data_IF_636316008774
#
_entry.id   IF_636316008774
#
_cell.length_a   1.000
_cell.length_b   1.000
_cell.length_c   1.000
_cell.angle_alpha   90.00
_cell.angle_beta   90.00
_cell.angle_gamma   90.00
#
_symmetry.space_group_name_H-M   'P 1'
#
loop_
_entity.id
_entity.type
_entity.pdbx_description
1 polymer ?
#
# COMPACT_ATOMS: atom_id res chain seq x y z
N UNK A 1 32.49 47.12 -27.20
CA UNK A 1 31.70 46.35 -26.60
C UNK A 1 30.05 46.67 -26.38
N UNK A 2 29.80 45.10 -26.45
CA UNK A 2 29.02 44.70 -25.75
C UNK A 2 28.97 42.74 -25.71
N UNK A 3 28.96 42.22 -24.36
CA UNK A 3 29.43 40.88 -24.16
C UNK A 3 28.00 40.16 -24.00
N UNK A 4 27.89 39.06 -25.10
CA UNK A 4 26.73 38.07 -24.92
C UNK A 4 26.78 37.24 -23.91
N UNK A 5 25.88 37.03 -23.02
CA UNK A 5 25.50 35.69 -22.16
C UNK A 5 25.71 34.40 -22.45
N UNK A 6 26.98 34.13 -21.77
CA UNK A 6 26.81 31.76 -22.19
C UNK A 6 25.80 31.74 -21.65
N UNK A 7 25.00 30.61 -22.28
CA UNK A 7 23.91 30.14 -21.58
C UNK A 7 24.78 28.75 -21.10
N UNK A 8 24.98 28.44 -19.91
CA UNK A 8 25.66 27.37 -19.44
C UNK A 8 24.71 26.43 -19.84
N UNK A 9 25.15 25.39 -20.76
CA UNK A 9 25.02 24.04 -21.41
C UNK A 9 24.98 23.18 -20.56
N UNK A 10 23.68 22.89 -19.57
CA UNK A 10 24.22 21.44 -18.18
C UNK A 10 24.19 20.38 -19.37
N UNK A 11 25.52 19.58 -18.80
CA UNK A 11 25.41 18.48 -19.54
C UNK A 11 24.41 17.26 -19.70
N UNK A 12 24.04 16.29 -20.17
CA UNK A 12 23.29 15.51 -20.44
C UNK A 12 23.33 14.60 -18.99
N UNK A 13 22.71 14.46 -18.22
CA UNK A 13 23.09 12.96 -17.55
C UNK A 13 23.19 12.06 -17.88
N UNK A 14 24.56 11.23 -17.75
CA UNK A 14 25.27 9.85 -18.31
C UNK A 14 23.30 9.32 -17.73
N UNK A 15 23.37 7.71 -18.89
CA UNK A 15 22.46 6.62 -18.09
C UNK A 15 22.55 6.25 -16.90
N UNK A 16 23.78 5.80 -16.11
CA UNK A 16 24.06 5.49 -15.13
C UNK A 16 23.80 6.78 -13.85
N UNK A 17 23.33 7.79 -14.06
CA UNK A 17 22.96 8.92 -13.12
C UNK A 17 21.57 9.43 -13.57
N UNK A 18 20.86 9.26 -14.28
CA UNK A 18 19.44 8.65 -14.29
C UNK A 18 18.91 7.26 -13.56
N UNK A 19 19.66 6.26 -13.86
CA UNK A 19 19.39 5.06 -13.23
C UNK A 19 19.63 5.70 -11.88
N UNK A 20 20.51 6.08 -11.43
CA UNK A 20 20.76 6.52 -9.63
C UNK A 20 20.12 7.44 -9.17
N UNK A 21 19.50 8.66 -9.82
CA UNK A 21 18.29 9.11 -9.57
C UNK A 21 16.85 9.20 -9.84
N UNK A 22 16.31 7.80 -10.75
CA UNK A 22 15.61 7.01 -10.80
C UNK A 22 15.36 5.65 -9.03
N UNK A 23 16.65 5.23 -8.83
CA UNK A 23 16.34 4.85 -7.74
C UNK A 23 16.63 5.49 -6.55
N UNK A 24 17.20 6.23 -6.10
CA UNK A 24 17.10 7.13 -4.96
C UNK A 24 15.58 7.87 -4.88
N UNK A 25 15.39 8.44 -6.01
CA UNK A 25 13.56 8.99 -6.02
C UNK A 25 13.23 7.65 -5.71
N UNK A 26 12.56 6.06 -6.53
CA UNK A 26 11.91 5.12 -5.90
C UNK A 26 12.11 4.92 -4.31
N UNK A 27 13.15 4.80 -3.78
CA UNK A 27 13.64 4.58 -2.61
C UNK A 27 13.03 5.81 -1.65
N UNK A 28 13.20 6.75 -1.70
CA UNK A 28 12.47 7.83 -1.17
C UNK A 28 10.84 7.51 -1.15
N UNK A 29 10.27 7.41 -2.01
CA UNK A 29 9.01 7.03 -2.22
C UNK A 29 8.60 6.12 -1.89
N UNK A 30 9.11 4.96 -1.93
CA UNK A 30 8.67 3.63 -1.04
C UNK A 30 8.50 3.90 0.42
N UNK A 31 10.06 4.50 0.37
CA UNK A 31 10.02 5.09 2.06
C UNK A 31 8.60 5.54 2.76
N UNK A 32 8.31 6.67 1.82
CA UNK A 32 6.79 7.58 2.76
C UNK A 32 5.56 6.92 2.51
N UNK A 33 5.73 6.22 1.42
CA UNK A 33 4.31 5.36 1.72
C UNK A 33 4.15 4.35 2.96
N UNK A 34 5.27 3.39 3.08
CA UNK A 34 5.67 2.42 4.07
C UNK A 34 5.06 3.76 5.01
N UNK A 35 5.75 4.54 5.76
CA UNK A 35 5.20 5.27 6.89
C UNK A 35 3.89 5.55 6.97
N UNK A 36 3.31 5.99 5.70
CA UNK A 36 1.66 6.62 6.02
C UNK A 36 1.13 5.40 6.20
N UNK A 37 1.16 4.05 6.03
CA UNK A 37 0.33 2.22 5.66
C UNK A 37 0.75 2.65 6.79
N UNK A 38 1.73 2.49 7.78
CA UNK A 38 2.16 2.14 8.99
C UNK A 38 1.02 2.92 10.08
N UNK A 39 1.32 3.98 10.03
CA UNK A 39 0.81 5.17 11.14
C UNK A 39 -1.03 4.73 10.59
N UNK A 40 -1.84 4.64 9.35
CA UNK A 40 -2.98 4.16 9.52
C UNK A 40 -3.51 2.70 9.69
N UNK A 41 -2.11 1.88 9.71
CA UNK A 41 -2.29 0.76 10.77
C UNK A 41 -1.90 0.47 12.43
N UNK A 42 -1.93 0.88 12.57
CA UNK A 42 -1.75 1.13 13.73
C UNK A 42 -2.74 1.94 14.46
N UNK A 43 -3.46 3.25 13.62
CA UNK A 43 -4.39 3.70 14.20
C UNK A 43 -5.34 2.53 13.82
N UNK A 44 -5.73 1.73 12.94
CA UNK A 44 -7.27 1.07 12.83
C UNK A 44 -7.15 -0.58 13.83
N UNK A 45 -5.02 -1.01 14.17
CA UNK A 45 -5.25 -1.92 14.90
C UNK A 45 -5.47 -1.09 16.47
N UNK A 46 -5.21 -0.35 16.62
CA UNK A 46 -5.53 0.64 18.38
C UNK A 46 -7.35 1.15 18.13
N UNK A 47 -8.30 1.11 16.73
CA UNK A 47 -9.58 1.51 17.27
C UNK A 47 -9.63 0.02 17.51
N UNK A 48 -9.68 -0.60 16.74
CA UNK A 48 -10.32 -2.52 16.70
C UNK A 48 -10.03 -3.02 17.79
N UNK A 49 -9.21 -3.11 18.77
CA UNK A 49 -8.56 -3.15 19.90
C UNK A 49 -8.30 -2.71 21.34
N UNK A 50 -8.35 -1.01 21.44
CA UNK A 50 -8.33 -0.62 22.50
C UNK A 50 -9.25 -1.17 23.69
N UNK A 51 -10.38 -1.52 23.54
CA UNK A 51 -11.44 -1.84 24.43
C UNK A 51 -11.32 -3.12 24.64
N UNK A 52 -10.46 -4.10 24.18
CA UNK A 52 -10.21 -5.69 24.96
C UNK A 52 -11.57 -6.36 24.41
N UNK A 53 -12.20 -6.00 23.94
CA UNK A 53 -13.69 -7.15 23.80
C UNK A 53 -13.56 -7.60 22.38
N UNK A 54 -13.20 -9.07 22.26
CA UNK A 54 -13.57 -10.25 21.02
C UNK A 54 -14.94 -9.96 21.02
N UNK A 55 -15.44 -9.51 19.66
CA UNK A 55 -17.07 -9.59 19.35
C UNK A 55 -17.32 -10.94 19.42
N UNK A 56 -17.82 -11.75 20.39
CA UNK A 56 -18.89 -12.66 20.23
C UNK A 56 -19.75 -12.08 19.35
N UNK A 57 -20.48 -12.79 18.54
CA UNK A 57 -22.17 -12.55 18.41
C UNK A 57 -23.20 -12.26 19.11
N UNK A 58 -23.55 -10.65 18.93
CA UNK A 58 -25.11 -10.80 18.95
C UNK A 58 -25.19 -9.79 18.16
N UNK A 59 -26.83 -10.12 17.40
CA UNK A 59 -27.44 -9.38 16.33
C UNK A 59 -28.40 -8.20 16.94
N UNK A 60 -27.67 -7.35 17.19
CA UNK A 60 -28.49 -5.87 17.76
C UNK A 60 -29.94 -5.47 16.65
N UNK A 61 -30.92 -5.22 17.09
CA UNK A 61 -31.83 -4.88 16.32
C UNK A 61 -31.64 -4.12 15.39
N UNK A 62 -32.41 -4.13 14.46
CA UNK A 62 -33.13 -2.81 13.29
C UNK A 62 -33.51 -1.71 13.65
N UNK A 63 -32.80 -0.41 12.93
CA UNK A 63 -33.23 0.93 13.20
C UNK A 63 -34.52 1.52 12.60
N UNK A 64 -34.99 1.78 13.01
CA UNK A 64 -36.46 2.48 12.62
C UNK A 64 -36.29 3.01 11.42
N UNK A 65 -37.54 2.46 10.14
CA UNK A 65 -37.43 2.88 8.80
C UNK A 65 -37.89 4.49 8.55
N UNK A 66 -36.99 5.16 8.02
CA UNK A 66 -37.60 6.08 7.56
C UNK A 66 -39.12 6.69 7.50
N UNK A 67 -39.67 7.71 8.39
CA UNK A 67 -40.83 8.07 7.84
C UNK A 67 -41.46 8.67 6.71
N UNK A 68 -42.26 8.26 5.29
CA UNK A 68 -42.20 8.58 4.48
C UNK A 68 -43.49 9.66 4.14
N UNK A 69 -43.85 10.10 5.02
CA UNK A 69 -45.13 11.13 5.37
C UNK A 69 -44.32 12.33 6.47
N UNK A 70 -43.76 13.34 5.84
CA UNK A 70 -43.45 14.71 6.32
C UNK A 70 -44.17 15.95 5.12
N UNK A 71 -45.12 16.62 5.84
CA UNK A 71 -45.91 17.24 4.77
C UNK A 71 -44.59 18.53 4.31
N UNK A 72 -44.95 19.26 3.46
CA UNK A 72 -43.95 20.55 2.80
C UNK A 72 -43.96 21.53 3.93
N UNK A 73 -42.83 21.78 4.19
CA UNK A 73 -42.17 22.93 5.17
C UNK A 73 -41.36 23.59 4.27
N UNK A 74 -42.08 24.48 3.74
CA UNK A 74 -41.86 25.91 2.87
C UNK A 74 -41.12 26.69 3.81
N UNK A 75 -39.61 27.33 3.97
CA UNK A 75 -39.08 28.34 5.00
C UNK A 75 -37.38 28.04 5.28
N UNK A 76 -36.52 27.44 4.99
CA UNK A 76 -35.40 28.01 5.49
C UNK A 76 -34.50 27.52 4.02
N UNK A 77 -33.59 28.45 3.94
CA UNK A 77 -32.43 28.25 3.26
C UNK A 77 -31.64 27.02 3.54
N UNK A 78 -31.18 26.06 2.14
CA UNK A 78 -30.18 24.48 2.54
C UNK A 78 -29.51 25.28 3.50
N UNK A 79 -28.78 24.71 5.33
CA UNK A 79 -28.17 24.68 5.46
C UNK A 79 -27.03 24.24 5.04
N UNK A 80 -26.07 25.14 4.64
CA UNK A 80 -24.79 24.87 4.18
C UNK A 80 -23.77 24.04 5.06
N UNK A 81 -23.88 22.77 5.24
CA UNK A 81 -22.75 21.97 5.99
C UNK A 81 -21.38 22.86 5.33
N UNK A 82 -21.29 23.58 6.34
CA UNK A 82 -19.68 24.10 6.40
C UNK A 82 -18.59 22.32 6.73
N UNK A 83 -18.61 21.92 5.79
CA UNK A 83 -17.15 20.52 5.77
C UNK A 83 -16.05 21.26 6.82
N UNK A 84 -15.68 20.30 7.78
CA UNK A 84 -14.97 20.30 8.82
C UNK A 84 -13.65 21.17 7.90
N UNK A 85 -13.14 22.16 8.73
CA UNK A 85 -11.88 22.77 7.65
C UNK A 85 -10.82 21.89 7.62
N UNK A 86 -9.39 22.02 6.48
CA UNK A 86 -8.83 21.39 5.98
C UNK A 86 -7.75 21.05 7.26
N UNK A 87 -7.60 20.25 8.40
CA UNK A 87 -7.05 20.84 9.05
C UNK A 87 -7.70 19.41 10.29
N UNK A 88 -8.67 19.18 10.11
CA UNK A 88 -9.91 18.64 11.48
C UNK A 88 -8.73 16.93 11.52
N UNK A 89 -8.01 16.44 11.03
CA UNK A 89 -7.43 15.18 11.01
C UNK A 89 -5.82 15.45 11.57
N UNK A 90 -5.46 16.78 11.61
CA UNK A 90 -4.10 16.97 12.64
C UNK A 90 -4.43 17.07 14.10
N UNK A 91 -5.53 17.05 14.88
CA UNK A 91 -6.14 17.27 15.62
C UNK A 91 -6.97 15.58 16.21
N UNK A 92 -6.82 14.86 15.80
CA UNK A 92 -7.24 13.55 16.74
C UNK A 92 -5.52 12.99 17.50
N UNK A 93 -5.40 14.16 18.53
CA UNK A 93 -4.48 13.54 19.49
C UNK A 93 -5.29 13.07 20.52
N UNK A 94 -4.96 11.63 20.16
CA UNK A 94 -5.61 10.69 20.98
C UNK A 94 -4.75 10.84 22.60
N UNK A 95 -5.74 11.31 23.63
CA UNK A 95 -4.93 11.63 25.20
C UNK A 95 -4.64 10.21 25.54
N UNK A 96 -4.84 9.06 25.19
CA UNK A 96 -4.24 7.99 25.87
C UNK A 96 -2.83 7.60 24.92
N UNK A 97 -1.83 7.05 25.53
CA UNK A 97 -0.87 6.58 24.91
C UNK A 97 -1.02 5.42 23.75
N UNK A 98 -0.87 5.22 22.24
CA UNK A 98 -0.82 4.04 21.73
C UNK A 98 -0.68 3.01 22.68
N UNK A 99 -0.80 1.59 22.78
CA UNK A 99 0.19 0.64 23.57
C UNK A 99 1.10 0.32 22.52
N UNK A 100 2.56 0.25 23.02
CA UNK A 100 3.74 0.34 22.14
C UNK A 100 3.35 -1.18 21.18
N UNK A 101 3.23 -1.38 20.05
CA UNK A 101 3.19 -2.49 19.36
C UNK A 101 4.17 -2.80 18.92
N UNK A 102 4.46 -4.13 19.74
CA UNK A 102 6.18 -4.88 18.99
C UNK A 102 5.72 -5.85 18.09
N UNK A 103 6.74 -5.06 16.90
CA UNK A 103 6.53 -6.09 15.85
C UNK A 103 7.36 -6.61 15.21
N UNK A 104 7.27 -8.06 15.16
CA UNK A 104 7.97 -9.19 14.26
C UNK A 104 8.24 -8.83 12.71
N UNK A 105 9.09 -9.29 12.28
CA UNK A 105 9.52 -8.81 10.81
C UNK A 105 9.84 -10.46 10.40
N UNK A 106 9.23 -11.35 9.63
CA UNK A 106 9.32 -12.56 8.81
C UNK A 106 9.70 -12.25 7.37
N UNK A 107 10.96 -12.51 6.74
CA UNK A 107 11.69 -12.29 6.00
C UNK A 107 12.24 -10.97 5.50
N UNK A 108 13.86 -11.04 5.38
CA UNK A 108 14.95 -10.26 5.57
C UNK A 108 15.09 -9.42 4.23
N UNK A 109 13.88 -9.45 3.30
CA UNK A 109 14.32 -8.36 2.00
C UNK A 109 14.50 -7.23 1.96
N UNK A 110 14.74 -6.59 0.66
CA UNK A 110 14.47 -5.34 0.16
C UNK A 110 13.31 -4.10 0.38
N UNK A 111 12.05 -4.79 0.53
CA UNK A 111 10.85 -4.40 0.91
C UNK A 111 10.70 -4.69 2.87
N UNK A 112 11.28 -5.31 3.47
CA UNK A 112 11.30 -5.34 5.02
C UNK A 112 12.26 -4.76 5.21
N UNK A 113 13.49 -3.79 4.80
CA UNK A 113 13.97 -2.52 4.94
C UNK A 113 13.55 -1.50 4.77
N UNK A 114 13.07 -1.54 3.74
CA UNK A 114 11.82 -0.24 3.50
C UNK A 114 10.71 -0.03 4.65
N UNK A 115 10.33 -1.38 5.54
CA UNK A 115 9.32 -1.29 6.35
C UNK A 115 10.04 -0.78 7.73
N UNK A 116 11.11 -1.84 7.81
CA UNK A 116 11.99 -1.55 9.76
C UNK A 116 12.36 0.03 9.46
N UNK A 117 12.51 0.83 8.34
CA UNK A 117 12.99 2.39 8.60
C UNK A 117 11.93 2.91 8.31
N UNK A 118 10.68 2.78 7.83
CA UNK A 118 9.86 3.48 8.08
C UNK A 118 9.01 3.14 9.60
N UNK A 119 8.73 1.93 10.45
CA UNK A 119 8.96 1.44 11.62
C UNK A 119 9.65 2.39 12.57
N UNK A 120 11.12 2.80 12.46
CA UNK A 120 12.21 3.44 13.11
C UNK A 120 11.53 5.08 13.20
N UNK A 121 11.13 5.87 11.53
CA UNK A 121 10.92 7.02 11.96
C UNK A 121 9.63 7.39 12.45
N UNK A 122 9.07 6.33 12.69
CA UNK A 122 7.41 6.65 13.32
C UNK A 122 7.21 5.89 14.44
N UNK A 123 8.54 5.90 15.19
CA UNK A 123 8.93 5.44 16.66
C UNK A 123 7.93 4.40 17.09
N UNK A 124 7.96 3.03 16.02
CA UNK A 124 7.44 1.92 16.38
C UNK A 124 8.70 1.16 16.95
N UNK A 125 8.27 0.22 17.64
CA UNK A 125 9.22 -0.73 17.95
C UNK A 125 9.23 -2.35 17.56
N UNK A 126 10.85 -2.67 16.46
CA UNK A 126 10.68 -3.93 16.46
C UNK A 126 11.04 -4.58 17.44
N UNK A 127 10.56 -5.48 17.90
CA UNK A 127 10.65 -6.47 18.59
C UNK A 127 11.47 -7.89 18.12
N UNK A 128 11.40 -8.53 16.89
CA UNK A 128 11.72 -9.32 16.50
C UNK A 128 12.04 -9.89 15.08
N UNK A 129 13.12 -10.33 14.62
CA UNK A 129 13.17 -10.23 12.92
C UNK A 129 13.64 -11.87 12.61
N UNK A 130 13.32 -13.03 11.51
CA UNK A 130 12.99 -13.85 11.11
C UNK A 130 13.90 -13.71 9.76
N UNK A 131 14.61 -14.72 9.14
CA UNK A 131 15.02 -14.50 7.44
C UNK A 131 14.51 -15.72 7.19
N UNK A 132 14.22 -17.25 8.20
CA UNK A 132 14.08 -18.36 7.70
C UNK A 132 14.92 -19.11 7.46
N UNK A 133 14.85 -20.71 7.47
CA UNK A 133 15.47 -21.54 7.74
C UNK A 133 16.73 -22.22 7.08
N UNK A 134 17.25 -21.47 6.05
CA UNK A 134 18.17 -21.78 5.06
C UNK A 134 19.40 -21.14 5.96
N UNK A 135 20.56 -22.00 6.24
CA UNK A 135 22.10 -21.47 6.62
C UNK A 135 22.22 -20.27 6.44
N UNK A 136 22.29 -19.90 4.76
CA UNK A 136 22.91 -18.33 4.07
C UNK A 136 21.65 -17.32 4.74
N UNK A 137 20.62 -17.60 5.31
CA UNK A 137 19.85 -16.84 5.62
C UNK A 137 19.80 -16.22 7.35
N UNK A 138 20.78 -17.39 8.26
CA UNK A 138 20.86 -17.05 9.65
C UNK A 138 21.46 -15.97 9.73
N UNK A 139 22.73 -15.69 9.10
CA UNK A 139 23.38 -14.56 9.28
C UNK A 139 22.83 -13.42 8.66
N UNK A 140 21.84 -13.60 8.21
CA UNK A 140 20.86 -12.26 7.51
C UNK A 140 19.80 -11.54 8.63
N UNK A 141 19.48 -12.56 9.98
CA UNK A 141 18.89 -12.31 11.13
C UNK A 141 19.64 -11.52 11.93
N UNK A 142 20.87 -11.81 12.10
CA UNK A 142 22.31 -11.30 12.91
C UNK A 142 22.04 -9.75 12.45
N UNK A 143 22.39 -9.64 11.09
CA UNK A 143 22.75 -8.39 10.36
C UNK A 143 21.89 -7.25 10.20
N UNK A 144 20.33 -7.94 10.19
CA UNK A 144 19.23 -7.24 9.67
C UNK A 144 19.04 -6.83 11.22
N UNK A 145 18.96 -7.51 12.66
CA UNK A 145 18.85 -7.08 13.82
C UNK A 145 19.85 -5.83 14.29
N UNK A 146 21.29 -5.95 14.00
CA UNK A 146 22.18 -4.89 14.24
C UNK A 146 21.82 -3.56 13.75
N UNK A 147 21.73 -3.73 12.13
CA UNK A 147 20.99 -2.69 11.32
C UNK A 147 19.84 -1.62 11.84
N UNK A 148 18.80 -2.43 12.43
CA UNK A 148 17.57 -1.70 13.29
C UNK A 148 17.70 -2.00 14.69
N UNK A 149 18.39 -1.99 15.60
CA UNK A 149 18.95 -2.12 16.69
C UNK A 149 17.87 -3.04 17.88
N UNK A 150 17.78 -4.00 16.97
CA UNK A 150 17.06 -5.34 17.38
C UNK A 150 17.50 -6.21 18.55
N UNK A 151 17.11 -6.72 19.64
CA UNK A 151 18.12 -7.28 20.78
C UNK A 151 18.61 -8.61 19.66
N UNK A 152 19.57 -9.36 19.41
CA UNK A 152 19.99 -10.18 19.21
C UNK A 152 19.29 -11.50 19.63
N UNK A 153 18.92 -11.58 20.59
CA UNK A 153 18.07 -12.51 21.64
C UNK A 153 16.79 -12.68 20.37
N UNK A 154 16.44 -11.63 19.70
CA UNK A 154 14.74 -12.01 19.31
C UNK A 154 15.65 -11.80 17.58
N UNK A 155 16.84 -12.05 17.31
CA UNK A 155 16.92 -12.33 15.81
C UNK A 155 17.24 -14.59 15.54
N UNK A 156 15.71 -14.62 14.88
CA UNK A 156 15.70 -15.87 14.82
C UNK A 156 16.05 -16.21 13.61
N UNK A 157 16.32 -17.99 13.50
CA UNK A 157 16.90 -18.31 12.06
C UNK A 157 15.59 -19.13 11.56
N UNK A 158 14.71 -18.97 11.96
CA UNK A 158 13.01 -19.52 11.78
C UNK A 158 12.03 -18.74 12.15
N UNK A 159 10.85 -19.15 11.08
CA UNK A 159 9.89 -18.42 11.56
C UNK A 159 9.23 -19.15 12.96
N UNK A 160 9.22 -20.11 12.55
CA UNK A 160 8.75 -21.20 13.95
C UNK A 160 8.98 -20.50 15.41
N UNK A 161 10.40 -20.45 15.19
CA UNK A 161 11.19 -19.58 16.73
C UNK A 161 10.35 -18.06 16.84
N UNK A 162 10.21 -17.30 15.95
CA UNK A 162 9.72 -15.82 15.75
C UNK A 162 8.02 -16.07 16.05
N UNK A 163 7.25 -16.76 15.73
CA UNK A 163 6.12 -16.83 16.25
C UNK A 163 5.87 -16.89 17.39
N UNK A 164 6.90 -17.75 18.07
CA UNK A 164 6.52 -18.03 19.73
C UNK A 164 6.84 -17.14 20.65
N UNK A 165 7.95 -16.34 20.00
CA UNK A 165 8.42 -15.09 20.71
C UNK A 165 6.92 -14.51 21.47
N UNK A 166 6.90 -14.44 22.85
CA UNK A 166 5.67 -13.98 23.34
C UNK A 166 5.80 -12.24 23.57
N UNK A 167 6.93 -11.89 23.33
CA UNK A 167 6.65 -10.74 22.89
C UNK A 167 6.28 -9.70 21.94
N UNK A 168 6.16 -10.52 20.83
CA UNK A 168 5.60 -10.08 19.48
C UNK A 168 4.36 -9.73 19.43
N UNK A 169 3.76 -9.32 19.38
CA UNK A 169 1.81 -8.49 18.84
C UNK A 169 1.44 -9.09 17.99
N UNK A 170 1.98 -8.72 16.69
CA UNK A 170 2.19 -8.37 15.30
C UNK A 170 3.36 -8.81 14.19
N UNK A 171 3.28 -9.64 13.31
CA UNK A 171 3.82 -9.83 12.43
C UNK A 171 4.02 -9.39 11.03
N UNK A 172 4.48 -8.88 10.28
CA UNK A 172 4.83 -8.29 9.72
C UNK A 172 5.52 -9.57 8.34
N UNK A 173 4.50 -10.10 7.28
CA UNK A 173 5.44 -10.98 6.39
C UNK A 173 5.52 -10.33 4.95
N UNK A 174 7.17 -9.78 4.92
CA UNK A 174 7.80 -9.44 3.84
C UNK A 174 8.51 -11.18 3.25
N UNK A 175 8.04 -11.71 3.15
CA UNK A 175 8.64 -13.25 2.09
C UNK A 175 8.45 -13.23 0.99
N UNK A 176 9.04 -13.79 0.00
CA UNK A 176 8.21 -14.04 -1.68
C UNK A 176 6.38 -14.55 -1.05
N UNK A 177 6.14 -14.36 -2.03
CA UNK A 177 4.55 -14.44 -2.69
C UNK A 177 4.14 -15.89 -2.31
N UNK A 178 5.22 -16.89 -2.80
CA UNK A 178 4.64 -18.16 -2.55
C UNK A 178 4.68 -18.45 -0.91
N UNK A 179 5.54 -18.14 -0.20
CA UNK A 179 5.31 -18.14 1.11
C UNK A 179 4.47 -17.43 1.89
N UNK A 180 4.02 -16.72 2.10
CA UNK A 180 2.74 -15.28 2.20
C UNK A 180 1.95 -16.68 3.00
N UNK A 181 1.20 -16.87 2.25
CA UNK A 181 0.19 -17.97 2.91
C UNK A 181 0.74 -19.45 4.21
N UNK A 182 1.91 -20.17 4.06
CA UNK A 182 2.22 -20.73 5.15
C UNK A 182 2.53 -19.74 6.10
N UNK A 183 3.57 -19.05 6.10
CA UNK A 183 3.92 -17.91 7.25
C UNK A 183 2.65 -17.17 8.08
N UNK A 184 2.05 -16.79 7.27
CA UNK A 184 0.63 -15.95 8.02
C UNK A 184 -0.27 -17.25 8.54
N UNK A 185 -0.51 -18.28 7.80
CA UNK A 185 -1.02 -19.07 8.63
C UNK A 185 -0.30 -20.24 10.05
N UNK A 186 0.63 -19.84 10.11
CA UNK A 186 1.59 -20.73 11.03
C UNK A 186 1.57 -18.94 12.11
N UNK A 187 1.98 -17.98 12.10
CA UNK A 187 1.58 -16.93 12.97
C UNK A 187 0.45 -16.65 13.68
N UNK A 188 -0.79 -17.03 12.24
CA UNK A 188 -2.08 -16.70 13.37
C UNK A 188 -2.38 -17.51 14.04
N UNK A 189 -2.03 -19.11 13.41
CA UNK A 189 -1.93 -20.14 14.49
C UNK A 189 -1.37 -20.27 15.73
N UNK A 190 -0.47 -19.20 16.63
CA UNK A 190 -0.01 -18.77 17.35
C UNK A 190 -0.65 -17.46 18.12
N UNK A 191 -1.88 -17.19 17.36
CA UNK A 191 -2.25 -15.91 17.75
C UNK A 191 -1.56 -14.56 17.90
N UNK A 192 -0.66 -14.37 16.60
CA UNK A 192 -0.54 -13.54 16.29
C UNK A 192 -1.27 -12.46 14.91
N UNK A 193 -1.16 -11.23 15.01
CA UNK A 193 -1.94 -10.61 14.43
C UNK A 193 -0.76 -10.44 13.02
N UNK A 194 -1.33 -10.44 12.39
CA UNK A 194 -0.60 -10.40 10.64
C UNK A 194 -1.29 -9.58 9.60
N UNK A 195 -0.07 -8.75 9.45
CA UNK A 195 0.17 -7.88 7.90
C UNK A 195 0.76 -8.16 6.88
N UNK A 196 0.69 -8.84 5.84
CA UNK A 196 1.26 -9.45 5.05
C UNK A 196 1.52 -8.82 3.53
N UNK A 197 2.51 -8.84 2.90
CA UNK A 197 2.68 -8.04 1.95
C UNK A 197 2.34 -8.44 0.15
N UNK A 198 1.70 -7.20 -0.29
CA UNK A 198 1.01 -7.65 -1.81
C UNK A 198 1.79 -8.79 -2.67
N UNK A 199 1.46 -9.18 -3.19
CA UNK A 199 0.14 -10.05 -3.48
C UNK A 199 -0.05 -10.59 -2.26
N UNK A 200 -1.50 -10.60 -1.48
CA UNK A 200 -1.97 -11.54 -0.22
C UNK A 200 -1.26 -13.11 -0.03
N UNK A 201 -1.34 -13.49 -1.53
CA UNK A 201 -1.17 -14.53 -1.89
C UNK A 201 -0.93 -15.18 -3.20
N UNK A 202 -0.90 -16.67 -3.82
CA UNK A 202 -0.42 -16.77 -5.07
C UNK A 202 -1.77 -17.15 -5.63
N UNK A 203 -2.70 -17.30 -5.10
CA UNK A 203 -4.37 -17.32 -5.17
C UNK A 203 -5.34 -16.61 -4.81
N UNK A 204 -6.68 -17.35 -4.95
CA UNK A 204 -7.83 -16.69 -4.32
C UNK A 204 -8.24 -17.39 -2.68
N UNK A 205 -8.04 -19.01 -2.97
CA UNK A 205 -8.21 -19.73 -2.13
C UNK A 205 -7.22 -19.73 -0.95
N UNK A 206 -5.76 -19.48 -1.21
CA UNK A 206 -5.19 -19.24 0.05
C UNK A 206 -5.71 -18.34 0.50
N UNK A 207 -6.31 -17.07 0.14
CA UNK A 207 -6.16 -15.88 0.41
C UNK A 207 -7.44 -15.84 1.44
N UNK A 208 -8.57 -16.80 1.52
CA UNK A 208 -9.55 -17.57 1.62
C UNK A 208 -9.51 -17.87 2.93
N UNK A 209 -8.28 -19.22 2.82
CA UNK A 209 -8.10 -19.65 4.08
C UNK A 209 -7.20 -19.06 5.24
N UNK A 210 -6.32 -18.04 4.69
CA UNK A 210 -6.00 -17.25 5.70
C UNK A 210 -6.59 -16.29 6.47
N UNK A 211 -8.03 -16.16 5.78
CA UNK A 211 -9.05 -14.52 6.06
C UNK A 211 -9.97 -15.64 7.12
N UNK A 212 -9.97 -16.80 6.82
CA UNK A 212 -10.93 -17.85 7.70
C UNK A 212 -10.52 -18.21 9.08
N UNK A 213 -8.91 -18.33 8.86
CA UNK A 213 -7.92 -18.97 9.97
C UNK A 213 -8.01 -17.79 11.14
N UNK A 214 -7.76 -16.94 10.84
CA UNK A 214 -7.71 -15.26 11.49
C UNK A 214 -8.72 -14.82 11.97
N UNK A 215 -9.65 -14.94 11.15
CA UNK A 215 -11.73 -14.57 11.75
C UNK A 215 -11.75 -16.03 13.05
N UNK A 216 -11.22 -17.17 12.99
CA UNK A 216 -11.98 -18.38 13.73
C UNK A 216 -10.50 -17.74 14.72
N UNK A 217 -9.37 -17.52 14.87
CA UNK A 217 -8.72 -17.22 16.06
C UNK A 217 -8.93 -15.81 16.39
N UNK A 218 -9.70 -15.34 15.56
CA UNK A 218 -9.81 -13.72 16.71
C UNK A 218 -8.66 -12.55 16.14
N UNK A 219 -7.85 -12.73 15.17
CA UNK A 219 -6.73 -12.51 15.18
C UNK A 219 -7.07 -10.73 14.21
N UNK A 220 -6.40 -9.84 14.02
CA UNK A 220 -6.33 -8.87 12.61
C UNK A 220 -5.27 -9.57 12.02
N UNK A 221 -5.85 -9.19 10.65
CA UNK A 221 -5.35 -9.72 9.33
C UNK A 221 -5.40 -9.12 8.31
N UNK A 222 -4.58 -8.33 7.83
CA UNK A 222 -4.71 -7.44 6.38
C UNK A 222 -3.61 -7.59 5.34
N UNK A 223 -4.22 -7.30 3.77
CA UNK A 223 -2.90 -6.92 3.18
C UNK A 223 -2.43 -6.08 3.15
N UNK A 224 -0.82 -6.10 2.92
CA UNK A 224 0.01 -4.50 2.70
C UNK A 224 -0.61 -3.78 1.41
N UNK A 225 -1.39 -3.17 1.15
CA UNK A 225 -1.70 -2.37 0.09
C UNK A 225 -1.77 -0.63 0.87
N UNK A 226 -0.62 -0.45 0.68
CA UNK A 226 0.59 0.89 1.58
C UNK A 226 -0.56 1.81 0.29
N UNK A 227 -0.47 1.80 -1.05
CA UNK A 227 -0.61 2.85 -2.05
C UNK A 227 -2.49 3.85 -1.37
N UNK A 228 -2.85 2.93 -0.93
CA UNK A 228 -4.36 3.54 0.06
C UNK A 228 -3.91 4.34 1.02
N UNK A 229 -2.78 4.38 1.84
CA UNK A 229 -2.66 5.44 2.97
C UNK A 229 -2.04 6.86 2.47
N UNK A 230 -1.55 6.58 1.20
CA UNK A 230 -1.28 8.33 0.67
C UNK A 230 -2.23 9.05 0.53
N UNK A 231 -1.36 10.45 0.61
CA UNK A 231 -2.63 11.61 1.31
C UNK A 231 -3.04 11.83 -0.24
N UNK A 232 -3.15 11.39 -1.25
CA UNK A 232 -3.25 11.50 -2.64
C UNK A 232 -4.32 10.71 -3.15
N UNK A 233 -4.43 9.57 -2.70
CA UNK A 233 -5.72 8.29 -2.58
C UNK A 233 -6.62 9.11 -1.63
N UNK A 234 -6.54 9.09 -0.47
CA UNK A 234 -6.80 9.43 0.57
C UNK A 234 -7.87 10.31 0.08
N UNK A 235 -7.37 11.83 -0.02
CA UNK A 235 -8.21 12.79 -1.16
C UNK A 235 -8.99 12.30 -2.09
N UNK A 236 -8.34 11.37 -3.28
CA UNK A 236 -9.47 11.21 -4.18
C UNK A 236 -11.01 10.21 -3.13
N UNK A 237 -10.42 9.37 -2.32
CA UNK A 237 -11.93 8.62 -1.94
C UNK A 237 -12.55 9.53 -0.95
N UNK A 238 -11.88 10.81 -0.35
CA UNK A 238 -12.99 12.16 0.18
C UNK A 238 -13.80 12.54 -0.90
N UNK A 239 -13.21 12.79 -2.00
CA UNK A 239 -14.08 13.11 -2.86
C UNK A 239 -14.93 12.39 -3.67
N UNK A 240 -14.10 10.84 -3.61
CA UNK A 240 -16.00 10.42 -4.46
C UNK A 240 -16.82 10.31 -2.89
N UNK A 241 -16.88 10.06 -2.09
CA UNK A 241 -18.03 9.90 -1.16
C UNK A 241 -18.60 11.30 -0.81
N UNK A 242 -17.93 11.94 -1.33
CA UNK A 242 -18.47 13.69 -1.20
C UNK A 242 -19.51 13.96 -2.57
N UNK A 243 -18.97 12.91 -3.31
CA UNK A 243 -20.18 12.73 -4.63
C UNK A 243 -19.64 13.83 -5.67
N UNK A 244 -18.58 13.98 -5.69
CA UNK A 244 -17.64 15.17 -6.88
C UNK A 244 -17.63 14.69 -7.98
N UNK A 245 -17.52 13.61 -8.35
CA UNK A 245 -17.18 13.23 -9.83
C UNK A 245 -18.75 12.23 -9.83
N UNK A 246 -19.68 12.21 -9.24
CA UNK A 246 -21.13 11.83 -9.70
C UNK A 246 -20.80 10.11 -9.12
N UNK A 247 -21.16 9.64 -10.26
CA UNK A 247 -21.33 7.34 -9.60
C UNK A 247 -20.46 7.68 -10.71
N UNK A 248 -19.17 6.30 -10.08
CA UNK A 248 -18.10 5.88 -10.80
C UNK A 248 -18.90 5.15 -11.70
N UNK A 249 -18.13 4.69 -13.01
CA UNK A 249 -18.92 4.23 -14.29
C UNK A 249 -17.75 3.28 -14.42
N UNK A 250 -16.23 4.11 -14.62
CA UNK A 250 -14.86 3.17 -15.16
C UNK A 250 -13.89 3.50 -14.27
N UNK A 251 -12.99 2.71 -14.04
CA UNK A 251 -11.74 2.71 -13.41
C UNK A 251 -10.61 1.95 -14.62
N UNK A 252 -9.81 2.93 -15.15
CA UNK A 252 -8.62 2.54 -16.02
C UNK A 252 -7.64 3.38 -15.60
N UNK A 253 -6.58 2.51 -15.74
CA UNK A 253 -4.77 2.17 -15.54
C UNK A 253 -3.88 1.50 -15.98
N UNK A 254 -2.66 1.90 -15.82
CA UNK A 254 -1.97 0.71 -16.23
C UNK A 254 -0.54 0.55 -14.87
N UNK A 255 0.47 -0.20 -15.39
CA UNK A 255 1.41 -0.11 -14.25
C UNK A 255 2.18 -1.17 -15.26
N UNK A 256 3.44 -0.53 -15.72
CA UNK A 256 4.30 -1.31 -16.86
C UNK A 256 5.91 -0.64 -16.83
N UNK A 257 6.76 -1.20 -15.77
CA UNK A 257 8.05 -0.81 -16.10
C UNK A 257 9.23 -1.84 -16.73
N UNK A 258 10.23 -1.62 -17.19
CA UNK A 258 11.08 -2.37 -17.75
C UNK A 258 12.06 -3.31 -16.35
N UNK A 259 11.36 -4.00 -16.16
CA UNK A 259 11.96 -4.73 -15.17
C UNK A 259 12.84 -6.46 -15.06
N UNK A 260 12.54 -6.81 -16.22
CA UNK A 260 13.74 -7.79 -17.17
C UNK A 260 14.97 -6.97 -17.68
N UNK A 261 16.11 -7.13 -16.97
CA UNK A 261 17.45 -6.86 -17.22
C UNK A 261 18.16 -8.35 -17.16
N UNK A 262 17.86 -9.15 -16.73
CA UNK A 262 18.13 -10.35 -16.24
C UNK A 262 17.01 -11.67 -15.84
N UNK A 263 17.50 -12.73 -16.60
CA UNK A 263 17.05 -13.95 -16.33
C UNK A 263 16.36 -14.72 -15.28
N UNK A 264 17.04 -14.40 -14.36
CA UNK A 264 17.44 -14.77 -12.57
C UNK A 264 16.47 -14.05 -11.84
N UNK A 265 16.10 -12.85 -12.27
CA UNK A 265 15.18 -12.07 -11.72
C UNK A 265 13.77 -12.62 -10.91
N UNK A 266 13.23 -12.34 -9.81
CA UNK A 266 11.81 -13.29 -9.10
C UNK A 266 11.01 -12.78 -10.41
N UNK A 267 10.71 -11.32 -10.66
CA UNK A 267 9.73 -11.39 -11.79
C UNK A 267 9.61 -12.19 -12.53
N UNK A 268 10.73 -13.13 -12.95
CA UNK A 268 10.34 -14.07 -14.21
C UNK A 268 10.56 -15.36 -13.33
N UNK A 269 9.91 -15.95 -12.22
CA UNK A 269 10.20 -16.76 -11.51
C UNK A 269 8.49 -17.44 -11.13
N UNK A 270 7.78 -18.05 -11.60
CA UNK A 270 6.48 -18.41 -11.74
C UNK A 270 6.42 -19.37 -10.12
N UNK A 271 7.80 -19.57 -9.63
CA UNK A 271 7.25 -20.93 -8.45
C UNK A 271 7.45 -19.82 -7.80
N UNK A 272 8.23 -18.52 -7.13
CA UNK A 272 7.83 -17.31 -6.43
C UNK A 272 6.64 -16.79 -6.74
N UNK A 273 5.56 -16.38 -7.28
CA UNK A 273 4.67 -15.74 -7.84
C UNK A 273 5.32 -14.43 -8.83
N UNK A 274 6.10 -14.34 -10.05
CA UNK A 274 6.28 -13.47 -10.54
C UNK A 274 5.43 -13.00 -11.37
N UNK A 275 5.83 -12.20 -12.35
CA UNK A 275 4.77 -11.86 -13.39
C UNK A 275 4.28 -10.15 -13.08
N UNK A 276 3.96 -9.74 -14.24
CA UNK A 276 3.06 -8.20 -13.98
C UNK A 276 1.82 -8.23 -13.69
N UNK A 277 1.39 -9.15 -13.78
CA UNK A 277 -0.56 -9.37 -12.94
C UNK A 277 -0.46 -9.50 -11.36
N UNK A 278 0.77 -10.33 -10.95
CA UNK A 278 0.87 -10.75 -9.15
C UNK A 278 1.40 -9.36 -9.01
N UNK A 279 2.49 -8.87 -9.43
CA UNK A 279 3.37 -7.49 -9.19
C UNK A 279 2.17 -6.37 -8.68
N UNK A 280 1.71 -6.25 -10.38
CA UNK A 280 1.32 -4.48 -10.55
C UNK A 280 -0.18 -4.75 -10.80
N UNK A 281 -0.62 -5.72 -11.64
CA UNK A 281 -2.59 -5.74 -11.77
C UNK A 281 -2.94 -5.98 -10.43
N UNK A 282 -2.15 -6.48 -9.32
CA UNK A 282 -2.96 -6.41 -7.75
C UNK A 282 -3.21 -5.22 -7.21
N UNK A 283 -2.15 -4.38 -7.69
CA UNK A 283 -2.68 -2.64 -7.43
C UNK A 283 -3.73 -2.04 -8.35
N UNK A 284 -4.06 -2.12 -9.18
CA UNK A 284 -4.89 -1.96 -10.19
C UNK A 284 -6.49 -2.60 -9.84
N UNK A 285 -6.25 -3.51 -9.91
CA UNK A 285 -7.57 -4.34 -9.10
C UNK A 285 -7.74 -3.48 -7.46
N UNK A 286 -6.99 -3.88 -7.16
CA UNK A 286 -7.18 -2.76 -5.48
C UNK A 286 -7.66 -1.22 -5.58
N UNK A 287 -7.55 -0.65 -6.63
CA UNK A 287 -8.06 0.61 -6.85
C UNK A 287 -9.28 0.58 -7.13
N UNK A 288 -9.82 -0.45 -8.14
CA UNK A 288 -11.14 -0.37 -8.88
C UNK A 288 -12.25 -1.20 -7.79
N UNK A 289 -11.73 -1.83 -6.82
CA UNK A 289 -12.58 -2.35 -5.56
C UNK A 289 -12.60 -1.38 -4.44
N UNK A 290 -11.48 -1.21 -4.24
CA UNK A 290 -11.55 0.23 -3.01
C UNK A 290 -12.38 1.56 -3.65
N UNK A 291 -12.30 2.20 -4.52
CA UNK A 291 -12.72 3.24 -5.28
C UNK A 291 -14.37 2.85 -5.34
N UNK A 292 -14.36 1.92 -5.77
CA UNK A 292 -16.25 1.60 -6.01
C UNK A 292 -16.65 1.18 -4.26
N UNK A 293 -15.88 0.49 -3.55
CA UNK A 293 -16.32 1.12 -2.13
C UNK A 293 -16.65 1.89 -1.77
N UNK A 294 -15.74 3.10 -1.94
CA UNK A 294 -16.29 4.08 -1.46
C UNK A 294 -16.86 5.08 -2.00
N UNK A 295 -17.86 4.41 -2.59
CA UNK A 295 -19.52 4.86 -3.60
C UNK A 295 -20.65 4.00 -2.76
N UNK A 296 -19.73 2.73 -3.35
CA UNK A 296 -21.26 1.58 -2.54
C UNK A 296 -21.46 0.86 -1.83
N UNK A 297 -20.10 1.48 -0.67
CA UNK A 297 -19.89 0.39 0.53
C UNK A 297 -19.35 -0.65 0.04
N UNK A 298 -18.98 -1.66 1.13
CA UNK A 298 -18.66 -3.01 1.23
C UNK A 298 -19.69 -4.22 0.72
N UNK A 299 -19.31 -4.29 -0.25
CA UNK A 299 -19.77 -5.94 -0.76
C UNK A 299 -19.07 -7.09 -0.63
N UNK A 300 -19.22 -7.76 0.47
CA UNK A 300 -18.66 -9.18 0.84
C UNK A 300 -18.69 -10.36 0.10
N UNK A 301 -19.92 -10.13 -0.67
CA UNK A 301 -20.25 -11.00 -1.74
C UNK A 301 -19.73 -10.52 -3.33
N UNK A 302 -19.53 -9.88 -3.21
CA UNK A 302 -19.15 -9.32 -4.72
C UNK A 302 -17.73 -10.12 -5.23
N UNK A 303 -17.78 -10.64 -6.77
CA UNK A 303 -17.04 -11.19 -7.25
C UNK A 303 -15.82 -10.25 -8.43
N UNK A 304 -14.85 -10.28 -8.74
CA UNK A 304 -14.51 -9.58 -9.74
C UNK A 304 -14.42 -10.48 -10.92
N UNK A 305 -15.73 -10.09 -11.93
CA UNK A 305 -15.13 -10.85 -13.13
C UNK A 305 -14.25 -10.18 -14.29
N UNK A 306 -13.22 -11.49 -14.90
CA UNK A 306 -12.49 -10.83 -15.45
C UNK A 306 -12.39 -11.27 -16.85
N UNK A 307 -12.72 -10.69 -17.54
CA UNK A 307 -13.08 -10.31 -19.53
C UNK A 307 -11.78 -9.98 -19.79
N UNK A 308 -12.01 -10.69 -21.63
CA UNK A 308 -10.74 -10.39 -22.66
C UNK A 308 -9.39 -10.29 -22.01
N UNK A 309 -8.78 -11.09 -20.96
CA UNK A 309 -7.07 -10.83 -20.65
C UNK A 309 -6.44 -11.65 -21.84
N UNK A 310 -5.68 -10.49 -22.32
CA UNK A 310 -5.04 -11.05 -23.81
C UNK A 310 -3.52 -10.41 -23.07
N UNK A 311 -2.60 -11.30 -22.69
CA UNK A 311 -1.26 -11.03 -22.49
C UNK A 311 -0.11 -12.04 -22.76
N UNK A 312 1.16 -11.37 -22.96
CA UNK A 312 2.35 -12.23 -23.41
C UNK A 312 2.60 -13.16 -22.36
N UNK A 313 3.13 -14.29 -22.23
CA UNK A 313 3.74 -15.29 -21.17
C UNK A 313 5.22 -15.09 -22.08
N UNK A 314 6.14 -15.19 -20.46
CA UNK A 314 7.46 -15.60 -21.00
C UNK A 314 7.43 -17.29 -21.84
N UNK A 315 8.31 -17.62 -22.82
CA UNK A 315 8.20 -18.99 -23.42
C UNK A 315 8.85 -20.01 -22.52
N UNK A 316 9.64 -20.02 -21.40
CA UNK A 316 10.75 -20.34 -21.01
C UNK A 316 9.01 -20.94 -19.11
N UNK A 317 8.85 -19.73 -18.40
CA UNK A 317 8.73 -19.36 -17.29
C UNK A 317 7.47 -19.36 -17.37
N UNK A 318 6.49 -19.18 -18.36
CA UNK A 318 5.29 -19.26 -18.47
C UNK A 318 4.31 -17.71 -17.37
N UNK A 319 5.29 -17.47 -16.96
CA UNK A 319 5.05 -15.84 -16.21
C UNK A 319 4.18 -14.75 -17.42
N UNK A 320 3.30 -14.12 -17.20
CA UNK A 320 3.01 -12.92 -17.74
C UNK A 320 4.24 -11.66 -17.83
N UNK A 321 4.05 -11.36 -18.98
CA UNK A 321 5.18 -10.49 -19.67
C UNK A 321 4.46 -8.63 -19.66
N UNK A 322 3.49 -9.32 -20.35
CA UNK A 322 2.43 -7.90 -20.20
C UNK A 322 0.57 -8.20 -20.78
N UNK A 323 -0.07 -7.57 -19.65
CA UNK A 323 -1.24 -8.44 -19.90
C UNK A 323 -2.14 -6.82 -20.07
N UNK A 324 -3.16 -7.15 -20.39
CA UNK A 324 -4.28 -6.54 -20.86
C UNK A 324 -5.56 -7.25 -20.36
N UNK A 325 -6.69 -6.10 -19.51
CA UNK A 325 -7.93 -6.72 -19.42
C UNK A 325 -8.86 -5.85 -19.01
N UNK A 326 -10.17 -6.61 -18.77
CA UNK A 326 -11.19 -5.98 -18.34
C UNK A 326 -11.62 -6.74 -17.23
N UNK A 327 -12.20 -6.09 -15.98
CA UNK A 327 -12.28 -6.28 -15.36
C UNK A 327 -14.18 -5.29 -15.04
N UNK A 328 -14.99 -6.37 -13.99
CA UNK A 328 -15.82 -5.97 -13.34
C UNK A 328 -16.18 -6.19 -12.06
N UNK A 329 -16.24 -5.13 -11.21
CA UNK A 329 -16.83 -4.87 -9.42
C UNK A 329 -17.71 -4.18 -9.36
N UNK A 330 -18.81 -4.72 -8.73
CA UNK A 330 -20.44 -4.24 -8.32
C UNK A 330 -20.60 -3.19 -9.51
N UNK A 331 -20.26 -3.49 -11.13
CA UNK A 331 -21.02 -2.71 -12.21
C UNK A 331 -20.58 -1.68 -12.44
N UNK A 332 -19.19 -1.86 -12.03
CA UNK A 332 -18.32 -0.83 -12.18
C UNK A 332 -16.86 -1.55 -13.12
N UNK A 333 -16.76 -0.88 -13.90
CA UNK A 333 -15.60 -1.18 -15.09
C UNK A 333 -14.42 -1.11 -15.33
N UNK A 334 -13.46 -1.84 -14.51
CA UNK A 334 -11.85 -1.66 -14.92
C UNK A 334 -11.63 -1.80 -16.10
N UNK A 335 -10.23 -0.94 -16.75
CA UNK A 335 -9.68 -1.30 -17.80
C UNK A 335 -8.01 -1.37 -17.13
N UNK A 336 -7.51 -2.46 -17.57
CA UNK A 336 -6.58 -2.19 -17.10
C UNK A 336 -5.48 -3.05 -17.93
N UNK A 337 -3.44 -2.27 -17.53
CA UNK A 337 -2.66 -2.67 -18.55
C UNK A 337 -1.45 -3.18 -17.42
N UNK A 338 -0.88 -4.20 -17.56
CA UNK A 338 0.33 -4.40 -16.74
C UNK A 338 1.58 -5.09 -17.73
N UNK A 339 2.84 -4.84 -17.49
CA UNK A 339 4.04 -4.86 -17.64
C UNK A 339 5.27 -5.34 -16.82
N UNK A 340 5.91 -5.96 -17.03
CA UNK A 340 7.64 -6.51 -16.82
C UNK A 340 8.76 -6.00 -17.48
N UNK A 341 8.26 -5.59 -18.97
CA UNK A 341 9.46 -5.25 -19.72
C UNK A 341 8.35 -3.84 -21.11
N UNK A 342 7.81 -3.36 -20.67
CA UNK A 342 6.87 -1.89 -21.08
C UNK A 342 6.86 -0.97 -19.97
N UNK A 343 7.46 0.14 -20.56
CA UNK A 343 7.67 1.13 -19.45
C UNK A 343 6.23 1.98 -19.54
N UNK A 344 4.93 2.74 -18.97
CA UNK A 344 4.01 2.80 -19.01
C UNK A 344 3.49 4.14 -17.96
N UNK A 345 2.65 5.18 -18.90
CA UNK A 345 2.53 6.20 -17.66
C UNK A 345 2.39 5.86 -16.36
N UNK A 346 2.13 4.92 -15.83
CA UNK A 346 1.55 4.34 -14.43
C UNK A 346 0.82 5.51 -13.68
N UNK A 347 0.14 5.23 -14.21
CA UNK A 347 -1.48 6.41 -13.80
C UNK A 347 -2.71 5.80 -13.10
N UNK A 348 -3.73 6.20 -12.40
CA UNK A 348 -4.63 5.63 -12.46
C UNK A 348 -6.32 6.50 -12.77
N UNK A 349 -7.14 6.32 -13.31
CA UNK A 349 -7.85 7.45 -13.58
C UNK A 349 -9.63 6.68 -13.38
N UNK A 350 -10.44 7.22 -12.24
CA UNK A 350 -11.77 6.90 -11.54
C UNK A 350 -12.72 8.03 -12.28
N UNK A 351 -13.55 7.34 -13.52
CA UNK A 351 -14.25 8.29 -14.18
C UNK A 351 -15.95 8.17 -13.97
N UNK A 352 -16.21 9.28 -13.31
CA UNK A 352 -17.65 9.28 -13.09
C UNK A 352 -18.93 10.04 -13.98
N UNK A 353 -20.07 10.27 -13.52
CA UNK A 353 -21.00 10.73 -14.59
C UNK A 353 -20.89 12.40 -14.79
N UNK A 354 -20.21 12.82 -13.62
CA UNK A 354 -19.90 14.35 -13.45
C UNK A 354 -18.67 14.67 -13.78
N UNK A 355 -17.36 14.01 -13.02
CA UNK A 355 -15.76 14.40 -13.38
C UNK A 355 -15.27 12.82 -13.49
N UNK A 356 -13.83 13.67 -12.84
CA UNK A 356 -12.65 12.66 -13.32
C UNK A 356 -11.71 12.89 -12.37
N UNK A 357 -11.15 11.79 -11.32
CA UNK A 357 -10.20 11.87 -10.79
C UNK A 357 -9.27 11.04 -10.85
N UNK A 358 -7.75 11.60 -11.18
CA UNK A 358 -6.56 11.17 -11.43
C UNK A 358 -5.43 11.06 -10.48
N UNK A 359 -5.20 9.80 -10.17
CA UNK A 359 -3.89 9.62 -9.18
C UNK A 359 -2.69 9.86 -10.25
N UNK A 360 -1.66 10.44 -9.71
CA UNK A 360 -0.63 10.60 -10.87
C UNK A 360 0.64 9.94 -10.71
N UNK A 361 1.21 9.57 -11.53
CA UNK A 361 2.17 8.74 -11.95
C UNK A 361 3.62 8.63 -10.46
N UNK A 362 3.72 8.01 -10.05
CA UNK A 362 3.51 6.68 -9.90
C UNK A 362 2.41 6.49 -9.12
N UNK A 363 0.96 5.88 -9.45
CA UNK A 363 0.09 5.52 -9.20
C UNK A 363 0.02 4.70 -7.45
N UNK A 364 0.88 3.50 -8.17
CA UNK A 364 1.53 3.04 -6.69
C UNK A 364 2.38 3.30 -5.55
N UNK A 365 2.57 4.11 -5.59
CA UNK A 365 2.97 5.60 -4.32
C UNK A 365 2.81 7.17 -4.39
N UNK A 366 1.66 7.27 -4.96
CA UNK A 366 1.05 8.57 -5.81
C UNK A 366 1.89 9.32 -4.69
N UNK A 367 1.61 10.69 -5.47
CA UNK A 367 2.38 11.79 -4.54
C UNK A 367 1.13 13.26 -4.49
N UNK A 368 0.39 13.20 -5.98
CA UNK A 368 -0.35 13.62 -6.28
C UNK A 368 -1.98 13.34 -6.99
N UNK A 369 -2.94 13.78 -6.88
CA UNK A 369 -4.22 13.56 -7.81
C UNK A 369 -4.66 14.50 -7.91
N UNK A 370 -5.63 14.88 -9.43
CA UNK A 370 -5.91 15.61 -9.98
C UNK A 370 -7.82 15.28 -9.90
N UNK A 371 -8.44 16.49 -9.69
CA UNK A 371 -9.64 15.86 -9.99
C UNK A 371 -10.17 17.56 -11.44
N UNK A 372 -10.99 17.06 -11.76
CA UNK A 372 -11.69 17.61 -13.49
C UNK A 372 -13.40 17.20 -13.25
N UNK A 373 -14.35 18.56 -12.57
CA UNK A 373 -15.46 18.44 -12.84
C UNK A 373 -16.05 18.66 -14.10
N UNK A 374 -17.25 18.25 -14.63
CA UNK A 374 -17.81 18.68 -15.91
C UNK A 374 -18.43 19.93 -16.02
N UNK A 375 -19.06 19.92 -15.30
CA UNK A 375 -20.25 21.18 -15.20
C UNK A 375 -19.87 22.60 -14.87
N UNK A 376 -18.51 22.33 -14.01
CA UNK A 376 -18.08 23.84 -13.75
C UNK A 376 -16.85 24.29 -14.36
N UNK A 377 -16.34 22.98 -15.16
CA UNK A 377 -14.70 23.22 -15.52
C UNK A 377 -13.65 23.54 -14.90
N UNK A 378 -13.94 23.03 -13.22
CA UNK A 378 -12.96 23.25 -12.37
C UNK A 378 -12.28 22.20 -12.34
N UNK A 379 -11.18 22.82 -11.93
CA UNK A 379 -9.74 21.71 -11.87
C UNK A 379 -9.38 21.78 -10.48
N UNK A 380 -9.34 20.78 -9.83
CA UNK A 380 -8.59 20.70 -8.58
C UNK A 380 -7.81 20.11 -8.60
N UNK A 381 -6.03 20.68 -8.77
CA UNK A 381 -5.41 19.53 -8.19
C UNK A 381 -4.64 19.23 -6.34
N UNK A 382 -4.77 18.39 -6.19
CA UNK A 382 -4.04 18.03 -4.60
C UNK A 382 -2.79 17.46 -4.82
N UNK A 383 -2.25 18.62 -4.45
CA UNK A 383 -0.48 18.33 -4.06
C UNK A 383 -0.30 18.29 -2.50
N UNK A 384 -0.53 16.88 -1.91
CA UNK A 384 -0.10 16.95 -0.13
C UNK A 384 1.08 17.21 -0.29
N UNK A 385 2.21 17.01 -0.67
CA UNK A 385 3.23 17.48 -0.07
C UNK A 385 3.85 18.50 0.19
N UNK A 386 4.54 19.31 1.00
CA UNK A 386 5.27 20.64 0.99
C UNK A 386 6.82 20.34 0.21
N UNK A 387 7.12 21.17 -0.80
CA UNK A 387 8.00 21.62 -1.76
C UNK A 387 9.58 21.53 0.05
N UNK A 388 9.95 20.65 0.29
CA UNK A 388 11.03 20.61 1.43
C UNK A 388 10.17 20.75 3.04
N UNK A 389 10.76 19.62 3.33
CA UNK A 389 10.78 19.38 5.03
C UNK A 389 11.60 20.62 5.19
N UNK A 390 11.44 21.60 5.81
CA UNK A 390 12.09 22.84 6.39
C UNK A 390 13.01 21.56 6.99
N UNK A 391 14.62 22.41 6.70
CA UNK A 391 15.75 21.32 7.50
C UNK A 391 15.29 21.06 9.17
N UNK A 392 14.99 20.02 9.30
CA UNK A 392 14.84 19.83 11.13
C UNK A 392 16.49 21.01 11.29
N UNK A 393 16.22 22.11 11.96
CA UNK A 393 17.50 23.01 12.89
C UNK A 393 17.82 22.02 14.07
N UNK A 394 19.02 21.49 13.97
CA UNK A 394 19.93 20.45 14.04
C UNK A 394 19.59 18.73 14.44
N UNK A 395 19.53 18.56 12.55
CA UNK A 395 20.09 17.28 12.55
C UNK A 395 21.40 16.83 12.58
N UNK A 396 21.89 16.23 13.09
CA UNK A 396 23.14 15.82 12.43
C UNK A 396 23.66 14.54 11.25
N UNK A 397 24.33 14.98 10.47
CA UNK A 397 24.43 14.39 8.83
C UNK A 397 24.74 12.66 9.46
N UNK A 398 23.78 11.71 8.77
CA UNK A 398 24.16 10.85 9.46
C UNK A 398 24.48 9.97 8.17
N UNK A 399 24.30 10.63 6.94
CA UNK A 399 25.13 10.39 5.83
C UNK A 399 26.60 9.68 6.15
N UNK A 400 27.59 9.78 7.03
CA UNK A 400 28.80 9.48 7.29
C UNK A 400 28.82 8.03 8.01
N UNK A 401 27.50 7.79 8.81
CA UNK A 401 27.70 6.64 10.02
C UNK A 401 26.89 5.65 8.96
N UNK A 402 26.63 5.67 7.56
CA UNK A 402 25.38 4.33 7.60
C UNK A 402 26.79 3.90 6.34
N UNK A 403 27.32 2.14 7.05
CA UNK A 403 28.37 1.97 6.00
C UNK A 403 28.07 1.31 4.26
N UNK A 404 29.18 1.24 3.60
CA UNK A 404 29.19 1.54 2.42
C UNK A 404 28.27 0.31 2.26
N UNK A 405 26.53 0.13 1.54
CA UNK A 405 26.20 -1.04 1.47
C UNK A 405 26.86 -1.71 0.21
N UNK A 406 27.13 -3.18 0.65
CA UNK A 406 28.04 -4.34 -0.59
C UNK A 406 27.34 -4.25 -1.32
N UNK A 407 27.28 -3.94 -2.60
CA UNK A 407 27.53 -4.48 -3.81
C UNK A 407 27.78 -5.38 -4.35
N UNK A 408 26.45 -6.55 -4.37
CA UNK A 408 26.96 -7.67 -4.88
C UNK A 408 26.19 -7.32 -5.83
N UNK A 409 26.54 -8.53 -7.20
CA UNK A 409 25.79 -8.34 -8.42
C UNK A 409 24.65 -9.23 -8.39
#
# INVERSE_FOLDING_TARGET
MPVYGTYSRRRPATESEVEIRAKVAYQRWVMYGTISFITVSLLVFANKYADGRVPGMELGSPLPEPNLNAEKDEGHPPTIYHGSPPGAWANTTRDEPMQDIKWGIAGLGRIAHEFAVALHVSGASIQAVAAGSLPRKQARSVVFADQFGVDLHHAYDSYEKLVKDTEVDIIYIATTNNLHHKVALLAISHGKHVLVEKPTAMNSREVEEMTEAARKKGVFFASNYWNSAFPAVRFAREAIRQGKIGEIVQVTGDMGFQAVTNYQDRWLSAELGGGGLMDMGCYLLHFLVMMTNEQKGVNVSAKIDIDNAIGRLDPNTKVDLDTSYTAEYNGVVGRFGTSIIRASPFTVQIMGTQGMITIESPANCPTEASLVAFWDASRTSFMPYPCCVQPLAESRDFSEDLPPYPRQF
#
